data_IF_347538875434
#
_entry.id   IF_347538875434
#
_cell.length_a   1.000
_cell.length_b   1.000
_cell.length_c   1.000
_cell.angle_alpha   90.00
_cell.angle_beta   90.00
_cell.angle_gamma   90.00
#
_symmetry.space_group_name_H-M   'P 1'
#
loop_
_entity.id
_entity.type
_entity.pdbx_description
1 polymer ?
#
# COMPACT_ATOMS: atom_id res chain seq x y z
N UNK A 1 27.17 37.59 -2.26
CA UNK A 1 27.88 36.72 -1.34
C UNK A 1 27.39 35.32 -1.60
N UNK A 2 28.03 34.46 -1.72
CA UNK A 2 27.92 33.20 -2.17
C UNK A 2 27.05 32.01 -1.14
N UNK A 3 26.41 31.56 -1.77
CA UNK A 3 25.69 30.32 -1.50
C UNK A 3 26.74 28.85 -1.43
N UNK A 4 27.74 29.07 -0.27
CA UNK A 4 27.85 27.85 0.03
C UNK A 4 27.34 26.76 0.17
N UNK A 5 26.98 25.97 -1.28
CA UNK A 5 26.88 24.48 -0.93
C UNK A 5 27.66 24.07 -0.29
N UNK A 6 27.08 23.10 0.95
CA UNK A 6 28.16 22.21 1.32
C UNK A 6 28.78 20.96 0.42
N UNK A 7 29.82 21.00 -0.44
CA UNK A 7 30.29 20.28 -0.99
C UNK A 7 31.31 19.24 0.35
N UNK A 8 30.52 19.02 1.15
CA UNK A 8 31.24 18.06 2.11
C UNK A 8 31.28 16.62 1.28
N UNK A 9 32.59 16.71 0.58
CA UNK A 9 33.42 15.02 -0.01
C UNK A 9 33.11 14.11 1.34
N UNK A 10 32.27 13.03 0.96
CA UNK A 10 31.81 12.13 1.82
C UNK A 10 33.17 10.75 1.70
N UNK A 11 34.00 11.06 2.90
CA UNK A 11 34.96 10.13 3.05
C UNK A 11 35.00 8.77 2.67
N UNK A 12 35.63 7.73 2.18
CA UNK A 12 35.43 6.61 1.58
C UNK A 12 34.96 5.70 3.55
N UNK A 13 35.78 6.14 4.27
CA UNK A 13 35.35 5.90 5.74
C UNK A 13 34.07 6.14 6.44
N UNK A 14 33.44 7.27 5.91
CA UNK A 14 32.31 7.62 6.50
C UNK A 14 31.40 7.28 5.48
N UNK A 15 31.99 6.62 4.00
CA UNK A 15 30.53 6.08 3.05
C UNK A 15 30.74 4.14 3.57
N UNK A 16 32.03 4.02 4.35
CA UNK A 16 31.35 2.35 4.77
C UNK A 16 31.09 1.98 5.89
N UNK A 17 30.71 3.40 6.86
CA UNK A 17 29.56 3.47 7.73
C UNK A 17 28.54 3.87 8.05
N UNK A 18 28.31 4.11 6.48
CA UNK A 18 27.05 4.58 6.12
C UNK A 18 26.51 3.41 5.30
N UNK A 19 27.09 2.54 4.78
CA UNK A 19 26.98 1.07 4.21
C UNK A 19 26.55 -0.20 5.45
N UNK A 20 27.41 0.08 6.70
CA UNK A 20 27.42 -1.06 7.94
C UNK A 20 25.98 -0.42 8.88
N UNK A 21 25.96 0.82 8.62
CA UNK A 21 24.65 1.35 9.25
C UNK A 21 23.25 0.79 8.33
N UNK A 22 23.00 0.87 7.22
CA UNK A 22 22.31 0.72 6.23
C UNK A 22 21.98 -1.07 6.57
N UNK A 23 22.89 -1.68 6.30
CA UNK A 23 22.76 -3.17 6.51
C UNK A 23 22.37 -3.71 8.10
N UNK A 24 22.58 -3.08 9.23
CA UNK A 24 21.58 -2.94 10.39
C UNK A 24 20.44 -2.49 10.70
N UNK A 25 19.99 -1.84 9.16
CA UNK A 25 18.69 -0.91 9.34
C UNK A 25 17.79 -2.04 8.25
N UNK A 26 16.54 -1.72 8.79
CA UNK A 26 15.50 -2.70 7.52
C UNK A 26 15.51 -1.70 6.41
N UNK A 27 16.07 -0.73 6.15
CA UNK A 27 15.85 -0.18 4.71
C UNK A 27 16.12 -0.86 3.48
N UNK A 28 15.41 -1.42 2.67
CA UNK A 28 15.56 -1.91 1.47
C UNK A 28 16.20 -0.67 0.22
N UNK A 29 15.46 0.30 0.31
CA UNK A 29 16.36 1.03 -0.98
C UNK A 29 16.85 2.64 -0.40
N UNK A 30 17.52 3.37 -0.58
CA UNK A 30 17.59 4.82 -0.71
C UNK A 30 17.78 5.77 -2.29
N UNK A 31 16.71 6.58 -2.19
CA UNK A 31 16.72 7.56 -3.41
C UNK A 31 17.08 8.97 -3.02
N UNK A 32 18.20 9.31 -3.49
CA UNK A 32 18.46 10.59 -3.45
C UNK A 32 18.96 11.30 -4.96
N UNK A 33 18.07 12.54 -4.73
CA UNK A 33 17.58 13.13 -5.84
C UNK A 33 18.68 14.60 -5.66
N UNK A 34 19.11 14.72 -6.98
CA UNK A 34 20.20 16.24 -6.44
C UNK A 34 19.95 16.92 -8.12
N UNK A 35 19.05 17.57 -7.87
CA UNK A 35 18.88 18.69 -9.48
C UNK A 35 18.77 17.75 -10.44
N UNK A 36 19.25 17.21 -11.58
CA UNK A 36 19.00 16.22 -12.85
C UNK A 36 19.74 14.73 -12.16
N UNK A 37 20.45 14.84 -11.37
CA UNK A 37 21.05 13.00 -10.75
C UNK A 37 19.97 12.63 -9.77
N UNK A 38 19.59 11.73 -10.19
CA UNK A 38 19.01 10.34 -9.44
C UNK A 38 20.09 9.05 -9.09
N UNK A 39 20.49 9.33 -7.56
CA UNK A 39 21.08 7.94 -7.19
C UNK A 39 20.05 7.05 -6.10
N UNK A 40 19.87 5.54 -6.89
CA UNK A 40 19.37 4.71 -5.69
C UNK A 40 19.80 3.68 -5.56
N UNK A 41 20.38 3.50 -4.18
CA UNK A 41 20.97 2.37 -3.73
C UNK A 41 20.01 1.26 -2.87
N UNK A 42 19.61 0.41 -3.70
CA UNK A 42 19.11 -0.61 -2.89
C UNK A 42 19.92 -2.06 -2.38
N UNK A 43 19.17 -3.10 -1.84
CA UNK A 43 20.03 -4.62 -1.19
C UNK A 43 19.74 -4.95 -2.85
N UNK A 44 18.84 -4.88 -3.26
CA UNK A 44 18.22 -5.78 -4.47
C UNK A 44 18.08 -5.28 -5.73
N UNK A 45 17.94 -5.84 -7.00
CA UNK A 45 17.97 -5.46 -8.05
C UNK A 45 16.78 -3.95 -7.91
N UNK A 46 16.95 -2.94 -8.65
CA UNK A 46 16.95 -1.56 -8.72
C UNK A 46 15.20 -1.91 -9.57
N UNK A 47 13.86 -1.60 -9.62
CA UNK A 47 13.17 -1.75 -10.90
C UNK A 47 13.29 -0.41 -11.47
N UNK A 48 13.95 -0.56 -12.65
CA UNK A 48 13.60 0.45 -13.72
C UNK A 48 12.06 1.12 -14.21
N UNK A 49 11.91 2.31 -13.65
CA UNK A 49 10.48 2.78 -13.99
C UNK A 49 10.49 3.35 -15.46
N UNK A 50 10.76 3.05 -16.17
CA UNK A 50 10.15 3.25 -17.97
C UNK A 50 9.03 3.74 -17.66
N UNK A 51 8.56 5.55 -17.87
CA UNK A 51 7.58 6.11 -18.08
C UNK A 51 7.52 6.19 -19.65
N UNK A 52 5.93 5.07 -19.84
CA UNK A 52 5.08 5.84 -20.53
C UNK A 52 4.07 5.48 -20.30
N UNK A 53 3.93 7.09 -20.86
CA UNK A 53 2.32 8.11 -20.46
C UNK A 53 1.30 7.49 -21.65
N UNK A 54 0.80 6.47 -22.07
CA UNK A 54 -0.50 6.55 -22.55
C UNK A 54 -1.15 7.46 -22.63
N UNK A 55 -1.28 8.71 -23.31
CA UNK A 55 -2.15 9.48 -22.90
C UNK A 55 -3.70 9.09 -23.66
N UNK A 56 -4.60 8.55 -23.18
CA UNK A 56 -5.96 8.62 -23.45
C UNK A 56 -7.03 9.63 -23.60
N UNK A 57 -7.40 9.53 -25.13
CA UNK A 57 -8.02 10.72 -25.78
C UNK A 57 -9.32 10.23 -25.23
N UNK A 58 -10.08 11.12 -24.57
CA UNK A 58 -11.18 11.13 -24.13
C UNK A 58 -12.10 12.21 -25.20
N UNK A 59 -12.53 11.58 -26.27
CA UNK A 59 -13.36 12.93 -27.29
C UNK A 59 -14.99 12.29 -26.94
N UNK A 60 -15.49 12.98 -25.89
CA UNK A 60 -17.39 13.14 -26.28
C UNK A 60 -18.00 14.15 -26.39
N UNK A 61 -18.31 14.78 -27.26
CA UNK A 61 -19.10 15.88 -27.93
C UNK A 61 -20.77 16.13 -27.12
N UNK A 62 -20.62 17.29 -27.23
CA UNK A 62 -21.62 17.69 -26.60
C UNK A 62 -22.89 17.68 -26.32
N UNK A 63 -23.98 18.33 -25.60
CA UNK A 63 -25.33 18.39 -25.49
C UNK A 63 -26.12 18.58 -26.72
N UNK A 64 -27.88 19.13 -26.60
CA UNK A 64 -28.37 20.00 -26.04
C UNK A 64 -30.01 19.69 -25.08
N UNK A 65 -29.94 20.75 -24.50
CA UNK A 65 -30.87 20.99 -23.72
C UNK A 65 -32.26 20.96 -23.88
N UNK A 66 -33.59 20.29 -23.07
CA UNK A 66 -34.46 21.14 -22.47
C UNK A 66 -35.43 20.16 -21.98
N UNK A 67 -35.94 20.32 -20.72
CA UNK A 67 -37.53 21.21 -20.47
C UNK A 67 -37.40 21.14 -19.15
N UNK A 68 -37.77 22.64 -18.10
CA UNK A 68 -37.82 22.99 -16.81
C UNK A 68 -39.62 22.13 -16.46
N UNK A 69 -40.13 21.66 -15.80
CA UNK A 69 -41.65 22.07 -14.90
C UNK A 69 -40.95 21.77 -13.38
N UNK A 70 -41.53 23.03 -12.85
CA UNK A 70 -41.62 23.21 -11.55
C UNK A 70 -42.71 22.61 -11.07
N UNK A 71 -42.86 22.18 -9.62
CA UNK A 71 -43.66 22.30 -8.62
C UNK A 71 -42.82 22.34 -7.51
N UNK A 72 -43.21 23.70 -6.61
CA UNK A 72 -43.33 23.75 -5.36
C UNK A 72 -42.21 23.38 -3.86
N UNK A 73 -42.00 23.92 -3.03
CA UNK A 73 -41.77 23.62 -1.68
C UNK A 73 -42.05 22.73 -0.68
N UNK A 74 -41.20 21.70 0.10
CA UNK A 74 -40.86 22.01 0.77
C UNK A 74 -41.62 20.91 2.15
N UNK A 75 -40.81 20.62 2.81
CA UNK A 75 -39.89 20.21 3.87
C UNK A 75 -38.73 19.37 3.73
N UNK A 76 -37.53 19.96 4.02
CA UNK A 76 -36.34 20.09 4.30
C UNK A 76 -36.03 19.39 5.68
N UNK A 77 -34.90 18.84 5.76
CA UNK A 77 -33.97 18.18 7.45
C UNK A 77 -34.84 16.98 8.13
N UNK A 78 -33.93 15.91 8.24
CA UNK A 78 -32.43 15.11 8.30
C UNK A 78 -32.89 13.88 7.86
N UNK A 79 -32.14 12.93 7.05
CA UNK A 79 -32.21 11.66 6.99
C UNK A 79 -30.64 11.88 7.78
N UNK A 80 -30.95 10.90 9.36
CA UNK A 80 -29.73 11.18 9.84
C UNK A 80 -29.16 9.65 9.35
N UNK A 81 -28.06 9.81 8.89
CA UNK A 81 -26.78 9.14 8.31
C UNK A 81 -26.14 8.51 9.03
N UNK A 82 -26.66 6.89 8.94
CA UNK A 82 -25.74 5.74 9.28
C UNK A 82 -24.69 6.39 10.18
N UNK A 83 -24.89 6.04 11.31
CA UNK A 83 -23.52 5.66 12.57
C UNK A 83 -23.22 4.54 12.70
N UNK A 84 -22.86 3.96 11.35
CA UNK A 84 -21.76 2.32 11.44
C UNK A 84 -21.18 2.81 12.69
N UNK A 85 -20.95 1.91 13.71
CA UNK A 85 -20.18 1.56 15.09
C UNK A 85 -19.04 1.43 13.99
N UNK A 86 -17.88 2.84 14.52
CA UNK A 86 -16.74 2.33 14.38
C UNK A 86 -16.13 1.33 15.32
N UNK A 87 -16.21 0.26 14.80
CA UNK A 87 -15.93 -0.94 15.12
C UNK A 87 -14.56 -0.57 15.94
N UNK A 88 -14.44 -1.54 17.43
CA UNK A 88 -12.95 -0.97 17.77
C UNK A 88 -12.55 -2.14 17.48
N UNK A 89 -10.82 -2.22 16.73
CA UNK A 89 -10.38 -2.47 16.49
C UNK A 89 -9.73 -3.25 17.65
N UNK A 90 -9.98 -4.60 18.19
CA UNK A 90 -9.65 -5.37 19.14
C UNK A 90 -8.28 -5.72 18.68
N UNK A 91 -7.07 -5.52 19.10
CA UNK A 91 -5.75 -6.52 18.36
C UNK A 91 -5.87 -8.13 18.47
N UNK A 92 -6.31 -8.52 17.48
CA UNK A 92 -7.05 -10.30 17.51
C UNK A 92 -5.26 -10.65 17.79
N UNK A 93 -5.29 -10.84 19.42
CA UNK A 93 -4.29 -11.82 19.85
C UNK A 93 -4.53 -13.69 18.87
N UNK A 94 -3.74 -13.21 17.71
CA UNK A 94 -4.07 -14.95 16.97
C UNK A 94 -3.38 -15.93 17.98
N UNK A 95 -3.97 -17.07 18.20
CA UNK A 95 -3.51 -17.95 19.14
C UNK A 95 -1.89 -18.72 18.06
N UNK A 96 -1.51 -18.61 18.82
CA UNK A 96 -0.05 -19.66 18.04
C UNK A 96 -0.31 -21.11 18.21
N UNK A 97 -1.57 -21.32 17.13
CA UNK A 97 -1.73 -22.60 16.38
C UNK A 97 -0.48 -23.49 15.79
N UNK A 98 0.00 -24.75 16.47
CA UNK A 98 1.34 -24.75 15.39
C UNK A 98 1.04 -24.88 14.02
N UNK A 99 1.83 -24.32 13.01
CA UNK A 99 1.83 -24.29 11.85
C UNK A 99 0.98 -23.11 11.27
N UNK A 100 0.84 -22.45 12.11
CA UNK A 100 0.03 -21.30 11.35
C UNK A 100 0.76 -20.30 11.52
N UNK A 101 0.78 -19.18 10.30
CA UNK A 101 1.74 -18.14 10.41
C UNK A 101 0.43 -17.48 9.90
N UNK A 102 0.96 -15.78 10.71
CA UNK A 102 0.56 -14.41 11.01
C UNK A 102 1.26 -13.69 9.64
N UNK A 103 0.84 -13.66 8.23
CA UNK A 103 1.11 -12.56 7.59
C UNK A 103 0.51 -11.03 8.49
N UNK A 104 1.59 -9.79 8.38
CA UNK A 104 1.54 -8.69 9.72
C UNK A 104 1.89 -7.68 8.30
N UNK A 105 1.14 -6.40 8.92
CA UNK A 105 1.30 -5.04 7.88
C UNK A 105 2.79 -4.81 8.35
N UNK A 106 3.27 -4.64 7.06
CA UNK A 106 4.95 -4.04 7.05
C UNK A 106 4.99 -2.48 7.32
N UNK A 107 4.03 -1.60 7.28
CA UNK A 107 3.99 -0.15 7.47
C UNK A 107 2.89 0.10 7.48
N UNK A 108 2.38 1.05 8.35
CA UNK A 108 0.98 1.85 8.29
C UNK A 108 0.27 2.52 7.13
N UNK A 109 -0.75 2.32 6.20
CA UNK A 109 -1.59 2.85 5.19
C UNK A 109 -2.68 2.13 4.79
N UNK A 110 -3.45 1.82 3.72
CA UNK A 110 -4.35 1.55 3.69
C UNK A 110 -4.50 0.36 2.94
N UNK A 111 -5.05 -0.73 3.77
CA UNK A 111 -5.43 -2.10 2.88
C UNK A 111 -6.11 -2.11 1.91
N UNK A 112 -5.19 -3.04 1.11
CA UNK A 112 -6.71 -3.07 -1.02
C UNK A 112 -6.72 -4.68 -0.81
N UNK A 113 -7.61 -5.28 -0.62
CA UNK A 113 -8.25 -6.51 -0.78
C UNK A 113 -7.44 -7.02 -2.64
N UNK A 114 -7.70 -6.20 -3.53
CA UNK A 114 -8.06 -6.05 -4.68
C UNK A 114 -6.90 -5.09 -5.82
N UNK A 115 -6.78 -5.32 -6.61
CA UNK A 115 -5.59 -4.43 -7.83
C UNK A 115 -6.24 -3.25 -8.32
N UNK A 116 -7.62 -3.53 -8.14
CA UNK A 116 -8.36 -2.00 -8.72
C UNK A 116 -9.59 -2.14 -8.38
N UNK A 117 -10.40 -1.37 -8.70
CA UNK A 117 -12.06 -1.78 -8.30
C UNK A 117 -12.72 -2.29 -8.64
N UNK A 118 -13.16 -3.51 -8.46
CA UNK A 118 -14.17 -4.43 -9.06
C UNK A 118 -13.22 -5.59 -9.35
N UNK A 119 -11.87 -5.72 -9.63
CA UNK A 119 -11.36 -6.74 -10.12
C UNK A 119 -11.62 -7.90 -8.75
N UNK A 120 -10.75 -9.09 -9.23
CA UNK A 120 -10.98 -10.41 -8.35
C UNK A 120 -9.59 -9.87 -6.82
N UNK A 121 -10.61 -10.50 -5.56
CA UNK A 121 -9.38 -10.20 -4.41
C UNK A 121 -8.18 -11.03 -4.37
N UNK A 122 -6.94 -10.51 -4.63
CA UNK A 122 -5.48 -11.51 -4.37
C UNK A 122 -5.48 -13.16 -3.91
N UNK A 123 -6.57 -12.55 -3.12
CA UNK A 123 -6.72 -13.91 -2.49
C UNK A 123 -8.19 -14.36 -1.34
N UNK A 124 -8.64 -15.19 -0.77
CA UNK A 124 -9.42 -15.84 -0.34
C UNK A 124 -9.25 -17.18 0.59
N UNK A 125 -10.12 -17.11 1.43
CA UNK A 125 -10.10 -18.51 2.72
C UNK A 125 -10.43 -19.66 2.05
N UNK A 126 -9.05 -20.97 1.84
CA UNK A 126 -8.98 -21.81 1.12
C UNK A 126 -8.16 -21.54 0.20
N UNK A 127 -7.49 -20.12 -0.24
CA UNK A 127 -6.57 -20.23 -1.47
C UNK A 127 -5.37 -20.92 -1.12
N UNK A 128 -4.55 -21.21 -1.64
CA UNK A 128 -2.89 -21.70 -1.57
C UNK A 128 -2.17 -20.88 -2.10
N UNK A 129 -1.33 -20.31 -1.43
CA UNK A 129 -0.03 -19.41 -1.75
C UNK A 129 1.16 -19.13 -1.83
N UNK A 130 2.19 -18.89 -2.29
CA UNK A 130 3.38 -19.38 -2.57
C UNK A 130 4.08 -18.28 -1.47
N UNK A 131 5.47 -18.18 -1.38
CA UNK A 131 6.54 -17.30 -0.47
C UNK A 131 6.19 -16.01 -1.72
N UNK A 132 6.58 -15.87 -2.66
CA UNK A 132 6.05 -14.82 -3.58
C UNK A 132 4.64 -14.36 -4.10
N UNK A 133 3.47 -15.18 -3.67
CA UNK A 133 1.95 -14.58 -4.04
C UNK A 133 2.13 -13.29 -3.37
N UNK A 134 1.19 -12.73 -3.91
CA UNK A 134 0.57 -11.56 -3.71
C UNK A 134 -0.93 -11.53 -2.44
N UNK A 135 -0.59 -11.26 -1.61
CA UNK A 135 -1.92 -11.42 -0.44
C UNK A 135 -2.37 -9.66 -0.39
N UNK A 136 -2.25 -8.77 -0.44
CA UNK A 136 -3.21 -7.54 -0.82
C UNK A 136 -1.69 -6.17 -1.32
N UNK A 137 -2.37 -5.06 -1.46
CA UNK A 137 -1.70 -3.86 -1.52
C UNK A 137 -1.80 -3.13 -0.14
N UNK A 138 -0.97 -2.07 0.13
CA UNK A 138 -0.76 -1.24 0.97
C UNK A 138 -0.57 0.07 0.56
N UNK A 139 -1.62 1.37 0.65
CA UNK A 139 -1.52 2.19 -0.16
C UNK A 139 -0.31 3.60 0.78
N UNK A 140 0.13 3.80 0.42
CA UNK A 140 1.01 5.07 1.09
C UNK A 140 1.13 6.36 0.65
N UNK A 141 0.15 7.63 0.48
CA UNK A 141 0.52 8.50 -0.35
C UNK A 141 0.34 8.63 -1.69
N UNK A 142 -0.47 7.42 -2.31
CA UNK A 142 -1.15 7.02 -3.75
C UNK A 142 0.13 6.04 -3.94
N UNK A 143 0.91 5.67 -3.48
CA UNK A 143 1.74 5.08 -3.62
C UNK A 143 1.48 3.46 -3.16
N UNK A 144 1.40 2.07 -4.06
CA UNK A 144 0.25 1.10 -4.26
C UNK A 144 1.82 0.17 -3.86
N UNK A 145 1.95 -0.52 -2.68
CA UNK A 145 3.26 -1.42 -2.63
C UNK A 145 2.47 -3.18 -1.81
N UNK A 146 2.78 -4.36 -2.99
CA UNK A 146 2.69 -5.24 -2.88
C UNK A 146 2.89 -6.29 -1.36
N UNK A 147 1.51 -6.59 -1.14
CA UNK A 147 2.29 -7.65 -0.01
C UNK A 147 2.59 -8.72 -0.28
N UNK A 148 4.00 -9.36 -0.09
CA UNK A 148 3.85 -10.97 -0.49
C UNK A 148 3.57 -11.49 0.93
N UNK A 149 2.94 -12.66 0.66
CA UNK A 149 2.83 -14.13 1.32
C UNK A 149 3.85 -14.39 2.38
N UNK A 150 5.14 -14.28 1.73
CA UNK A 150 6.57 -14.63 2.87
C UNK A 150 6.15 -15.86 3.27
N UNK A 151 5.67 -17.55 2.92
CA UNK A 151 5.17 -18.03 3.07
C UNK A 151 4.78 -19.25 2.02
N UNK A 152 4.50 -20.62 2.12
CA UNK A 152 3.94 -21.56 1.25
C UNK A 152 2.82 -21.89 2.25
N UNK A 153 1.65 -22.27 1.75
CA UNK A 153 0.97 -22.96 2.50
C UNK A 153 -0.87 -22.77 2.11
N UNK A 154 -1.84 -22.54 2.83
CA UNK A 154 -3.03 -22.34 2.47
C UNK A 154 -3.87 -21.23 3.03
N UNK A 155 -4.64 -20.41 2.85
CA UNK A 155 -5.45 -18.82 3.68
C UNK A 155 -6.22 -19.78 4.36
N UNK A 156 -5.97 -19.35 5.97
CA UNK A 156 -7.22 -19.86 6.74
C UNK A 156 -8.07 -18.99 7.22
N UNK A 157 -7.59 -17.62 7.53
CA UNK A 157 -8.17 -16.70 7.92
C UNK A 157 -7.66 -15.40 7.42
N UNK A 158 -8.37 -14.16 7.56
CA UNK A 158 -7.93 -12.83 6.70
C UNK A 158 -8.82 -12.12 7.77
N UNK A 159 -8.50 -11.43 8.44
CA UNK A 159 -8.31 -10.02 9.27
C UNK A 159 -8.60 -8.88 9.08
N UNK A 160 -8.74 -8.33 7.72
CA UNK A 160 -8.16 -7.44 7.00
C UNK A 160 -9.81 -6.87 6.55
N UNK A 161 -10.37 -5.46 6.38
CA UNK A 161 -11.60 -5.47 4.84
C UNK A 161 -10.73 -4.97 4.20
N UNK A 162 -11.20 -4.34 2.89
CA UNK A 162 -10.67 -3.75 2.00
C UNK A 162 -10.95 -2.17 2.18
N UNK A 163 -9.83 -1.78 1.71
CA UNK A 163 -9.91 -0.15 2.04
C UNK A 163 -9.93 0.21 3.44
N UNK A 164 -9.25 -0.81 4.11
CA UNK A 164 -9.31 -0.48 5.60
C UNK A 164 -7.51 -0.06 6.29
N UNK A 165 -7.68 0.87 6.83
CA UNK A 165 -6.76 1.59 7.73
C UNK A 165 -5.96 0.26 8.69
N UNK A 166 -4.51 0.04 8.22
CA UNK A 166 -3.69 -1.15 9.05
C UNK A 166 -2.18 -0.11 9.53
N UNK A 167 -2.36 -0.51 10.93
CA UNK A 167 -1.21 0.08 11.29
C UNK A 167 0.39 -1.33 10.94
N UNK A 168 1.65 -0.50 11.34
CA UNK A 168 2.25 -1.87 11.52
C UNK A 168 2.27 -2.61 12.80
N UNK A 169 2.60 -4.09 12.14
CA UNK A 169 2.02 -5.09 12.52
C UNK A 169 0.94 -5.63 12.96
N UNK A 170 -0.31 -4.91 12.73
CA UNK A 170 -1.55 -5.50 12.33
C UNK A 170 -1.17 -6.64 11.74
N UNK A 171 -2.35 -8.09 12.15
CA UNK A 171 -2.53 -9.27 11.34
C UNK A 171 -3.36 -8.85 10.05
N UNK A 172 -3.24 -9.37 8.93
CA UNK A 172 -3.39 -9.16 8.03
C UNK A 172 -4.24 -10.82 7.60
N UNK A 173 -3.32 -11.49 7.42
CA UNK A 173 -4.14 -12.96 7.11
C UNK A 173 -3.06 -13.90 7.81
N UNK A 174 -3.82 -14.99 8.03
CA UNK A 174 -3.38 -16.38 8.96
C UNK A 174 -2.99 -17.31 6.99
N UNK A 175 -1.88 -17.55 7.12
CA UNK A 175 -1.74 -18.77 6.71
C UNK A 175 -1.18 -20.69 7.19
N UNK A 176 -1.83 -21.42 6.81
CA UNK A 176 -1.23 -22.71 7.64
C UNK A 176 -0.20 -23.36 6.85
N UNK A 177 0.98 -23.40 7.24
CA UNK A 177 1.98 -23.65 6.21
C UNK A 177 2.09 -25.36 6.41
N UNK A 178 2.91 -26.06 5.92
CA UNK A 178 2.87 -27.18 5.77
C UNK A 178 4.05 -27.50 6.02
#
# INVERSE_FOLDING_TARGET
MSNQIFEKNLSVTELTKLIEKLESSPFNYLAVEDGENKIVIGKEVVPTINSTIVANTVAQEAAPVAQAVAVAEKPEVVEEVVAEPVQQKQKVEVPEQEGVVTITASTTGIYYAQSEPGAAPYVKVGDKVSEDSTVGLIEIMKVFSAIPAGVEGEVVAIHVEDAQLVEYGDALISVKVK
#
